data_IF_509237636118
#
_entry.id   IF_509237636118
#
_cell.length_a   1.000
_cell.length_b   1.000
_cell.length_c   1.000
_cell.angle_alpha   90.00
_cell.angle_beta   90.00
_cell.angle_gamma   90.00
#
_symmetry.space_group_name_H-M   'P 1'
#
loop_
_entity.id
_entity.type
_entity.pdbx_description
1 polymer ?
#
# COMPACT_ATOMS: atom_id res chain seq x y z
N UNK A 1 -23.54 14.89 15.88
CA UNK A 1 -22.04 15.12 14.49
C UNK A 1 -21.61 13.68 14.16
N UNK A 2 -22.17 13.38 12.62
CA UNK A 2 -20.83 12.44 11.97
C UNK A 2 -19.45 12.31 12.29
N UNK A 3 -19.05 11.21 13.19
CA UNK A 3 -17.42 11.36 12.94
C UNK A 3 -16.90 11.47 12.24
N UNK A 4 -15.68 12.15 11.99
CA UNK A 4 -14.69 12.57 10.93
C UNK A 4 -14.51 11.13 9.86
N UNK A 5 -14.61 10.24 10.88
CA UNK A 5 -14.22 8.68 10.27
C UNK A 5 -15.35 8.06 9.44
N UNK A 6 -16.67 8.32 9.71
CA UNK A 6 -17.91 7.95 8.55
C UNK A 6 -18.16 8.43 7.53
N UNK A 7 -17.65 9.97 7.46
CA UNK A 7 -17.34 10.95 6.58
C UNK A 7 -16.38 10.52 5.43
N UNK A 8 -15.07 10.18 6.28
CA UNK A 8 -14.00 9.45 5.51
C UNK A 8 -13.75 8.69 4.61
N UNK A 9 -14.86 7.59 5.29
CA UNK A 9 -14.87 6.22 4.97
C UNK A 9 -16.63 6.41 3.82
N UNK A 10 -17.09 7.30 3.51
CA UNK A 10 -18.49 7.40 2.75
C UNK A 10 -17.93 8.03 1.76
N UNK A 11 -16.54 9.21 1.59
CA UNK A 11 -15.55 9.26 0.46
C UNK A 11 -15.39 8.24 -0.29
N UNK A 12 -14.67 7.56 0.66
CA UNK A 12 -13.32 6.50 0.46
C UNK A 12 -14.46 6.04 -0.35
N UNK A 13 -16.10 5.22 -0.40
CA UNK A 13 -16.83 4.54 -1.01
C UNK A 13 -17.05 4.40 -2.55
N UNK A 14 -17.47 6.54 -2.35
CA UNK A 14 -17.57 7.29 -3.75
C UNK A 14 -16.62 7.37 -4.47
N UNK A 15 -15.45 8.11 -4.13
CA UNK A 15 -14.71 8.42 -4.88
C UNK A 15 -12.95 7.21 -4.51
N UNK A 16 -12.67 6.50 -3.81
CA UNK A 16 -11.53 5.58 -3.80
C UNK A 16 -11.17 4.81 -5.15
N UNK A 17 -10.04 5.50 -5.39
CA UNK A 17 -9.55 4.93 -6.60
C UNK A 17 -7.99 4.08 -6.96
N UNK A 18 -7.34 4.56 -5.62
CA UNK A 18 -6.02 3.84 -5.49
C UNK A 18 -5.58 2.64 -4.60
N UNK A 19 -4.66 2.21 -4.35
CA UNK A 19 -4.60 1.23 -3.35
C UNK A 19 -4.51 2.13 -2.02
N UNK A 20 -4.85 1.36 -0.95
CA UNK A 20 -3.93 1.95 0.33
C UNK A 20 -5.12 3.21 1.02
N UNK A 21 -5.82 3.59 -0.07
CA UNK A 21 -6.54 5.38 0.71
C UNK A 21 -7.44 4.76 2.23
N UNK A 22 -7.63 3.64 1.99
CA UNK A 22 -8.44 2.78 3.44
C UNK A 22 -7.26 3.17 4.52
N UNK A 23 -6.39 3.14 4.56
CA UNK A 23 -4.91 2.83 5.70
C UNK A 23 -5.44 4.52 6.72
N UNK A 24 -5.83 5.80 5.97
CA UNK A 24 -6.43 6.62 6.61
C UNK A 24 -7.70 6.49 7.85
N UNK A 25 -8.06 5.46 7.57
CA UNK A 25 -8.83 4.80 8.92
C UNK A 25 -8.40 4.19 10.17
N UNK A 26 -6.94 3.92 9.45
CA UNK A 26 -5.96 3.28 10.54
C UNK A 26 -6.16 4.66 12.05
N UNK A 27 -5.45 3.81 13.20
CA UNK A 27 -5.39 4.34 14.38
C UNK A 27 -3.91 5.33 14.14
N UNK A 28 -3.33 5.55 13.26
CA UNK A 28 -2.22 6.42 13.08
C UNK A 28 -2.62 8.03 12.87
N UNK A 29 -2.13 8.87 13.52
CA UNK A 29 -2.46 10.21 13.64
C UNK A 29 -2.48 11.23 11.98
N UNK A 30 -3.53 10.43 11.42
CA UNK A 30 -3.65 10.70 10.06
C UNK A 30 -4.56 12.05 10.42
N UNK A 31 -4.45 13.30 9.89
CA UNK A 31 -5.15 14.61 9.85
C UNK A 31 -5.91 14.37 8.13
N UNK A 32 -7.40 15.32 8.32
CA UNK A 32 -7.81 15.45 7.18
C UNK A 32 -8.00 16.38 6.76
N UNK A 33 -7.95 16.95 5.51
CA UNK A 33 -8.56 18.46 4.88
C UNK A 33 -9.84 18.16 3.83
N UNK A 34 -10.54 17.96 4.13
CA UNK A 34 -11.63 18.43 3.27
C UNK A 34 -12.12 19.84 2.00
N UNK A 35 -12.34 19.20 1.52
CA UNK A 35 -12.80 20.66 0.58
C UNK A 35 -14.15 21.09 0.50
N UNK A 36 -14.73 22.41 0.38
CA UNK A 36 -15.49 23.23 0.58
C UNK A 36 -16.89 22.63 0.97
N UNK A 37 -17.38 21.74 0.06
CA UNK A 37 -18.54 20.90 -0.29
C UNK A 37 -18.25 19.60 0.61
N UNK A 38 -17.28 19.15 1.18
CA UNK A 38 -17.10 18.08 1.90
C UNK A 38 -17.60 16.54 1.19
N UNK A 39 -17.20 16.95 -0.04
CA UNK A 39 -17.24 15.85 -1.06
C UNK A 39 -16.04 15.37 -1.60
N UNK A 40 -15.00 15.42 -1.25
CA UNK A 40 -13.27 14.70 -1.07
C UNK A 40 -12.45 15.54 -0.13
N UNK A 41 -11.23 14.44 -0.08
CA UNK A 41 -10.50 14.58 1.22
C UNK A 41 -8.86 14.42 0.60
N UNK A 42 -7.91 15.15 1.38
CA UNK A 42 -6.05 15.11 1.58
C UNK A 42 -6.19 14.22 3.07
N UNK A 43 -5.78 12.95 2.87
CA UNK A 43 -5.41 12.20 4.33
C UNK A 43 -3.80 13.07 4.39
N UNK A 44 -3.32 12.72 5.54
CA UNK A 44 -1.89 13.41 5.77
C UNK A 44 -1.47 13.37 6.90
N UNK A 45 0.30 13.09 7.15
CA UNK A 45 0.67 13.42 8.32
C UNK A 45 1.64 14.25 8.47
N UNK A 46 1.86 14.95 9.96
CA UNK A 46 2.56 15.94 10.19
C UNK A 46 3.84 15.60 11.22
N UNK A 47 4.79 16.00 10.15
CA UNK A 47 5.89 16.41 11.06
C UNK A 47 6.78 17.11 11.75
N UNK A 48 7.96 17.38 12.28
CA UNK A 48 8.26 19.16 12.56
C UNK A 48 8.58 19.88 11.98
N UNK A 49 9.02 19.21 10.42
CA UNK A 49 9.70 19.92 9.40
C UNK A 49 8.72 19.19 7.98
N UNK A 50 7.85 18.74 7.87
CA UNK A 50 7.05 18.34 6.83
C UNK A 50 5.82 17.90 6.96
N UNK A 51 5.21 18.27 6.05
CA UNK A 51 3.30 17.76 5.97
C UNK A 51 3.38 16.33 4.67
N UNK A 52 3.27 15.32 5.17
CA UNK A 52 3.45 14.08 4.65
C UNK A 52 1.89 13.32 3.89
N UNK A 53 1.64 13.86 2.69
CA UNK A 53 0.78 12.68 2.31
C UNK A 53 0.96 11.91 1.61
N UNK A 54 0.45 10.41 1.53
CA UNK A 54 0.42 9.29 1.07
C UNK A 54 -0.76 9.10 0.04
N UNK A 55 -0.98 8.64 -1.26
CA UNK A 55 -1.72 8.54 -2.19
C UNK A 55 -2.24 9.97 -3.00
N UNK A 56 -3.01 10.31 -3.54
CA UNK A 56 -3.80 11.44 -3.95
C UNK A 56 -4.91 11.58 -3.19
N UNK A 57 -5.10 13.03 -3.30
CA UNK A 57 -6.70 13.13 -2.86
C UNK A 57 -7.47 12.01 -2.86
N UNK A 58 -8.44 12.19 -2.04
CA UNK A 58 -9.55 11.19 -2.72
C UNK A 58 -10.70 12.27 -2.81
N UNK A 59 -11.56 12.04 -4.19
CA UNK A 59 -12.36 13.49 -4.78
C UNK A 59 -13.14 12.61 -5.88
N UNK A 60 -13.58 13.59 -6.27
CA UNK A 60 -14.03 13.16 -7.96
C UNK A 60 -13.24 13.83 -8.94
N UNK A 61 -12.92 13.41 -9.96
CA UNK A 61 -12.39 13.58 -11.39
C UNK A 61 -12.00 15.35 -11.27
N UNK A 62 -10.95 15.77 -11.13
CA UNK A 62 -10.17 17.11 -11.63
C UNK A 62 -10.31 18.13 -10.01
N UNK A 63 -10.78 17.20 -9.05
CA UNK A 63 -10.87 17.69 -7.81
C UNK A 63 -9.37 17.61 -6.93
N UNK A 64 -8.25 17.16 -7.35
CA UNK A 64 -7.26 16.85 -7.02
C UNK A 64 -6.27 18.40 -6.72
N UNK A 65 -6.52 19.01 -7.43
CA UNK A 65 -5.94 20.70 -7.34
C UNK A 65 -5.86 21.13 -6.23
N UNK A 66 -7.71 21.90 -5.98
CA UNK A 66 -8.25 22.07 -4.89
C UNK A 66 -7.67 21.43 -3.69
N UNK A 67 -7.51 20.51 -3.58
CA UNK A 67 -6.96 19.75 -2.32
C UNK A 67 -6.10 19.78 -2.14
N UNK A 68 -5.12 19.47 -3.28
CA UNK A 68 -3.14 20.28 -2.93
C UNK A 68 -2.76 20.91 -2.72
N UNK A 69 -3.61 22.36 -3.41
CA UNK A 69 -3.35 23.56 -2.81
C UNK A 69 -4.16 24.12 -0.70
N UNK A 70 -4.84 23.34 -0.96
CA UNK A 70 -4.99 23.17 0.72
C UNK A 70 -3.86 22.61 1.56
N UNK A 71 -3.39 21.93 0.84
CA UNK A 71 -2.40 20.97 1.84
C UNK A 71 -1.16 21.86 1.25
N UNK A 72 -0.41 22.54 0.35
CA UNK A 72 0.08 22.75 0.26
C UNK A 72 -0.03 24.54 0.71
N UNK A 73 -0.75 25.06 0.94
CA UNK A 73 -1.14 25.98 1.75
C UNK A 73 -0.75 25.99 3.38
N UNK A 74 -1.16 25.14 3.73
CA UNK A 74 -0.93 24.64 5.28
C UNK A 74 0.30 24.26 5.63
N UNK A 75 1.25 23.58 4.70
CA UNK A 75 2.85 23.50 4.99
C UNK A 75 2.82 24.21 4.71
N UNK A 76 3.28 25.45 3.87
CA UNK A 76 4.14 26.88 3.73
C UNK A 76 4.05 27.77 4.58
N UNK A 77 2.35 27.83 5.05
CA UNK A 77 2.28 28.71 6.50
C UNK A 77 2.76 28.20 7.66
N UNK A 78 3.44 27.12 7.62
CA UNK A 78 3.99 26.18 8.89
C UNK A 78 5.76 26.18 8.62
N UNK A 79 6.35 26.80 7.28
CA UNK A 79 7.59 26.87 7.29
C UNK A 79 7.27 25.23 6.98
N UNK A 80 6.85 24.20 6.44
CA UNK A 80 6.85 22.44 6.64
C UNK A 80 7.31 22.33 4.90
N UNK A 81 8.02 21.51 4.44
CA UNK A 81 8.19 20.80 3.46
C UNK A 81 7.12 19.56 3.17
N UNK A 82 6.26 20.67 2.28
CA UNK A 82 5.04 19.30 1.64
C UNK A 82 5.81 17.60 0.83
N UNK A 83 5.45 16.85 1.04
CA UNK A 83 6.00 15.73 0.21
C UNK A 83 4.71 14.82 -0.23
N UNK A 84 4.32 14.66 -1.30
CA UNK A 84 2.47 13.94 -1.20
C UNK A 84 3.43 12.65 -2.41
N UNK A 85 3.10 11.34 -1.50
CA UNK A 85 4.25 10.68 -2.51
C UNK A 85 3.20 9.15 -2.94
N UNK A 86 3.92 8.47 -3.76
CA UNK A 86 2.94 7.44 -4.71
C UNK A 86 1.61 7.94 -5.24
N UNK A 87 1.92 9.30 -5.97
CA UNK A 87 0.26 9.86 -6.11
C UNK A 87 0.05 9.02 -7.95
N UNK A 88 -0.79 9.65 -8.24
CA UNK A 88 -1.22 9.51 -9.68
C UNK A 88 -0.55 10.62 -10.68
N UNK A 89 -1.12 10.41 -11.75
CA UNK A 89 -0.72 11.39 -12.57
C UNK A 89 -1.71 12.54 -12.72
N UNK A 90 -2.65 12.40 -12.85
CA UNK A 90 -3.81 13.49 -12.29
C UNK A 90 -3.50 14.49 -11.33
N UNK A 91 -3.02 14.01 -10.43
CA UNK A 91 -2.00 14.92 -8.98
C UNK A 91 -1.56 15.16 -9.05
N UNK A 92 -0.35 14.65 -9.91
CA UNK A 92 1.36 15.07 -10.35
C UNK A 92 0.87 16.31 -11.06
N UNK A 93 0.15 16.15 -12.55
CA UNK A 93 -0.42 17.67 -13.01
C UNK A 93 -0.91 18.83 -12.03
N UNK A 94 -1.91 18.15 -11.15
CA UNK A 94 -2.14 19.10 -10.24
C UNK A 94 -1.22 19.92 -9.58
N UNK A 95 -0.41 19.49 -9.05
CA UNK A 95 1.41 20.17 -8.28
C UNK A 95 1.50 20.68 -9.18
N UNK A 96 1.77 20.00 -10.50
CA UNK A 96 2.74 21.03 -11.88
C UNK A 96 2.05 22.31 -11.81
N UNK A 97 1.13 22.40 -12.16
CA UNK A 97 0.09 23.50 -12.20
C UNK A 97 0.28 24.50 -11.24
N UNK A 98 0.13 24.09 -9.90
CA UNK A 98 0.75 24.52 -8.48
C UNK A 98 1.92 24.76 -8.74
N UNK A 99 2.72 24.44 -9.47
CA UNK A 99 4.17 25.03 -9.34
C UNK A 99 4.95 24.00 -8.55
N UNK A 100 4.67 23.00 -8.06
CA UNK A 100 5.07 22.14 -6.89
C UNK A 100 5.71 21.12 -8.18
N UNK A 101 7.06 21.14 -7.93
CA UNK A 101 7.94 20.23 -9.06
C UNK A 101 7.70 18.50 -8.44
N UNK A 102 7.36 17.31 -9.34
CA UNK A 102 7.45 16.23 -9.46
C UNK A 102 8.06 15.38 -10.07
N UNK A 103 8.44 14.08 -9.46
CA UNK A 103 9.54 12.78 -9.55
C UNK A 103 8.73 12.01 -9.80
N UNK A 104 8.85 11.01 -11.11
CA UNK A 104 8.29 9.54 -10.95
C UNK A 104 9.29 8.51 -9.57
N UNK A 105 8.31 7.73 -9.23
CA UNK A 105 9.29 6.67 -8.17
C UNK A 105 8.84 5.49 -8.54
N UNK A 106 7.95 5.07 -9.75
CA UNK A 106 7.73 3.84 -10.17
C UNK A 106 6.46 3.67 -10.41
N UNK A 107 5.48 2.39 -10.46
CA UNK A 107 4.87 2.02 -11.06
C UNK A 107 3.36 1.69 -9.81
N UNK A 108 2.63 1.52 -10.69
CA UNK A 108 1.30 0.85 -9.52
C UNK A 108 0.93 -0.46 -10.44
N UNK A 109 0.87 -1.64 -10.17
CA UNK A 109 0.54 -2.67 -10.65
C UNK A 109 -0.83 -3.35 -10.84
N UNK A 110 -1.18 -3.61 -11.77
CA UNK A 110 -2.56 -4.75 -11.51
C UNK A 110 -2.85 -5.85 -12.11
N UNK A 111 -3.25 -6.58 -11.73
CA UNK A 111 -4.00 -7.81 -12.20
C UNK A 111 -5.85 -7.93 -12.60
N UNK A 112 -5.96 -7.88 -13.61
CA UNK A 112 -7.27 -7.82 -14.37
C UNK A 112 -8.19 -9.38 -14.06
N UNK A 113 -9.54 -9.68 -13.32
CA UNK A 113 -9.81 -10.52 -12.77
C UNK A 113 -10.63 -11.18 -13.93
N UNK A 114 -10.62 -10.97 -14.84
CA UNK A 114 -11.30 -11.87 -16.00
C UNK A 114 -10.32 -12.61 -17.09
N UNK A 115 -9.00 -12.00 -16.51
CA UNK A 115 -7.80 -12.84 -17.47
C UNK A 115 -7.44 -13.67 -16.21
N UNK A 116 -7.56 -13.60 -14.96
CA UNK A 116 -6.58 -14.63 -14.06
C UNK A 116 -7.11 -15.88 -14.43
N UNK A 117 -6.29 -16.57 -14.04
CA UNK A 117 -6.06 -18.12 -13.85
C UNK A 117 -4.98 -18.43 -13.53
N UNK A 118 -4.66 -19.79 -12.91
CA UNK A 118 -3.45 -20.31 -12.71
C UNK A 118 -3.20 -21.39 -14.40
N UNK A 119 -3.95 -21.52 -15.10
CA UNK A 119 -3.77 -22.60 -15.79
C UNK A 119 -2.77 -22.06 -17.15
N UNK A 120 -2.37 -22.38 -17.91
CA UNK A 120 -1.12 -22.13 -18.89
C UNK A 120 -0.01 -21.75 -18.06
N UNK A 121 1.14 -21.11 -18.74
CA UNK A 121 2.26 -20.92 -19.27
C UNK A 121 2.87 -19.65 -17.95
N UNK A 122 1.90 -18.77 -18.32
CA UNK A 122 2.12 -17.31 -17.65
C UNK A 122 2.58 -17.44 -16.22
N UNK A 123 1.73 -18.45 -15.34
CA UNK A 123 1.80 -18.17 -14.07
C UNK A 123 2.65 -19.66 -13.88
N UNK A 124 3.22 -19.87 -14.17
CA UNK A 124 3.39 -21.52 -13.89
C UNK A 124 4.35 -21.38 -12.89
N UNK A 125 5.41 -20.60 -12.36
CA UNK A 125 5.87 -20.40 -10.76
C UNK A 125 5.46 -20.52 -9.94
N UNK A 126 3.99 -19.90 -10.05
CA UNK A 126 3.26 -18.98 -8.72
C UNK A 126 2.37 -20.73 -8.17
N UNK A 127 1.45 -21.10 -9.77
CA UNK A 127 1.39 -22.65 -9.83
C UNK A 127 1.98 -24.01 -8.68
N UNK A 128 2.81 -23.74 -9.44
CA UNK A 128 4.52 -24.77 -9.27
C UNK A 128 4.37 -24.86 -7.55
N UNK A 129 4.58 -23.61 -7.14
CA UNK A 129 5.05 -23.07 -5.37
C UNK A 129 3.67 -23.68 -4.59
N UNK A 130 2.06 -23.15 -5.09
CA UNK A 130 1.05 -23.86 -4.37
C UNK A 130 0.55 -25.33 -4.51
N UNK A 131 1.33 -25.85 -5.66
CA UNK A 131 1.13 -27.40 -6.06
C UNK A 131 2.23 -28.09 -4.73
N UNK A 132 3.18 -27.33 -4.98
CA UNK A 132 4.48 -28.05 -3.64
C UNK A 132 4.12 -27.61 -2.77
N UNK A 133 3.05 -27.06 -1.99
CA UNK A 133 3.04 -26.53 -0.60
C UNK A 133 1.75 -27.16 0.05
N UNK A 134 0.74 -27.59 -0.88
CA UNK A 134 -0.22 -28.24 -1.03
C UNK A 134 -0.27 -30.17 -0.71
N UNK A 135 0.93 -30.19 -1.66
CA UNK A 135 1.95 -31.80 -1.29
C UNK A 135 2.24 -31.92 -0.36
N UNK A 136 2.81 -31.13 -0.01
CA UNK A 136 3.09 -30.84 2.08
C UNK A 136 2.16 -30.84 2.97
N UNK A 137 0.65 -30.69 2.51
CA UNK A 137 -0.26 -30.80 3.62
C UNK A 137 -0.85 -29.54 3.62
N UNK A 138 0.01 -27.71 3.28
CA UNK A 138 -0.68 -27.10 3.68
C UNK A 138 -2.32 -26.90 2.61
N UNK A 139 -3.33 -26.31 3.24
CA UNK A 139 -4.56 -25.62 2.86
C UNK A 139 -4.45 -24.31 3.13
N UNK A 140 -5.78 -23.80 2.78
CA UNK A 140 -6.12 -22.93 2.90
C UNK A 140 -7.42 -22.04 2.50
N UNK A 141 -7.76 -20.35 3.62
CA UNK A 141 -9.15 -21.01 3.64
C UNK A 141 -9.00 -19.29 3.85
N UNK A 142 -10.16 -18.52 3.84
CA UNK A 142 -10.32 -16.58 4.42
C UNK A 142 -11.15 -16.74 5.52
N UNK A 143 -10.05 -16.19 6.08
CA UNK A 143 -10.43 -15.79 7.63
C UNK A 143 -11.40 -14.82 8.04
N UNK A 144 -11.87 -14.96 9.34
CA UNK A 144 -13.09 -14.22 9.70
C UNK A 144 -13.04 -13.36 10.88
N UNK A 145 -12.20 -12.49 11.06
CA UNK A 145 -11.32 -12.38 12.62
C UNK A 145 -12.63 -11.09 13.36
N UNK A 146 -13.98 -11.19 12.53
CA UNK A 146 -14.95 -10.35 13.21
C UNK A 146 -15.68 -11.20 13.77
N UNK A 147 -15.98 -12.13 12.62
CA UNK A 147 -17.06 -13.06 13.49
C UNK A 147 -16.54 -14.54 14.46
N UNK A 148 -15.23 -14.37 14.13
CA UNK A 148 -14.68 -15.81 14.51
C UNK A 148 -12.85 -15.28 15.90
N UNK A 149 -12.93 -15.51 16.83
CA UNK A 149 -11.93 -15.01 17.70
C UNK A 149 -11.16 -15.87 17.62
N UNK A 150 -10.75 -16.65 17.13
CA UNK A 150 -9.74 -17.91 16.91
C UNK A 150 -9.12 -17.47 16.06
N UNK A 151 -9.94 -16.58 14.84
CA UNK A 151 -9.24 -16.82 13.27
C UNK A 151 -8.19 -15.30 14.22
N UNK A 152 -8.79 -14.70 14.44
CA UNK A 152 -8.33 -12.83 15.28
C UNK A 152 -6.92 -13.25 15.88
N UNK A 153 -7.08 -14.08 17.23
CA UNK A 153 -5.70 -14.86 17.92
C UNK A 153 -4.85 -15.35 17.11
N UNK A 154 -5.26 -16.18 15.87
CA UNK A 154 -4.46 -17.13 15.12
C UNK A 154 -3.74 -15.97 13.97
N UNK A 155 -4.34 -14.70 13.69
CA UNK A 155 -3.61 -13.88 12.62
C UNK A 155 -2.65 -12.37 14.01
N UNK A 156 -3.24 -12.52 15.17
CA UNK A 156 -2.47 -11.49 16.00
C UNK A 156 -1.28 -12.00 16.15
N UNK A 157 -1.08 -13.43 16.41
CA UNK A 157 -0.01 -14.76 16.87
C UNK A 157 0.86 -14.34 15.76
N UNK A 158 0.43 -14.60 14.39
CA UNK A 158 1.67 -15.08 13.01
C UNK A 158 2.02 -13.18 12.74
N UNK A 159 1.46 -12.45 12.79
CA UNK A 159 1.97 -11.22 12.82
C UNK A 159 2.96 -10.61 13.77
N UNK A 160 2.23 -10.67 15.29
CA UNK A 160 3.25 -10.39 16.31
C UNK A 160 4.75 -11.47 15.90
N UNK A 161 4.84 -12.64 15.57
CA UNK A 161 5.95 -13.57 15.65
C UNK A 161 6.92 -12.76 13.96
N UNK A 162 6.23 -12.54 12.94
CA UNK A 162 6.55 -12.16 11.93
C UNK A 162 7.44 -11.01 12.08
N UNK A 163 6.87 -9.65 12.58
CA UNK A 163 7.50 -8.43 13.17
C UNK A 163 8.54 -8.75 14.39
N UNK A 164 8.42 -9.93 15.20
CA UNK A 164 9.67 -10.30 16.01
C UNK A 164 11.39 -10.40 15.09
N UNK A 165 10.65 -11.46 14.14
CA UNK A 165 11.72 -12.48 13.17
C UNK A 165 12.19 -10.57 12.58
N UNK A 166 11.86 -9.57 12.64
CA UNK A 166 12.46 -8.37 11.35
C UNK A 166 12.41 -7.26 12.01
N UNK A 167 13.43 -7.34 13.31
CA UNK A 167 13.53 -5.75 14.04
C UNK A 167 13.64 -4.60 13.78
N UNK A 168 14.93 -5.03 12.35
CA UNK A 168 14.97 -3.93 11.36
C UNK A 168 14.19 -3.17 10.40
N UNK A 169 12.96 -3.98 10.47
CA UNK A 169 11.98 -3.27 9.65
C UNK A 169 10.73 -2.49 10.14
N UNK A 170 11.31 -2.48 11.46
CA UNK A 170 9.66 -1.54 12.27
C UNK A 170 9.64 -0.06 11.68
N UNK A 171 9.30 0.43 10.23
CA UNK A 171 8.24 1.69 9.97
C UNK A 171 6.78 1.14 10.03
N UNK A 172 6.30 2.18 10.82
CA UNK A 172 5.25 2.18 11.78
C UNK A 172 3.91 3.39 10.87
N UNK A 173 4.40 3.96 9.97
CA UNK A 173 3.44 5.27 9.59
C UNK A 173 2.50 4.78 8.48
N UNK A 174 3.29 5.37 7.54
CA UNK A 174 2.52 5.00 6.31
C UNK A 174 2.11 3.71 5.75
N UNK A 175 3.05 2.53 6.13
CA UNK A 175 3.13 1.22 5.86
C UNK A 175 2.60 0.23 7.20
N UNK A 176 1.86 1.01 8.22
CA UNK A 176 1.70 0.57 8.99
C UNK A 176 1.11 -1.04 9.33
N UNK A 177 1.64 -1.89 10.12
CA UNK A 177 1.48 -3.44 9.92
C UNK A 177 0.50 -3.96 10.76
N UNK A 178 -0.38 -2.90 11.27
CA UNK A 178 -1.36 -3.84 12.30
C UNK A 178 -2.90 -4.20 11.43
N UNK A 179 -2.92 -4.98 11.03
CA UNK A 179 -3.33 -5.45 9.87
C UNK A 179 -5.07 -5.36 10.89
N UNK A 180 -4.87 -5.76 11.90
CA UNK A 180 -6.76 -5.93 12.43
C UNK A 180 -7.29 -4.47 13.04
N UNK A 181 -6.79 -3.64 13.21
CA UNK A 181 -7.63 -2.51 13.30
C UNK A 181 -8.60 -1.85 12.67
N UNK A 182 -8.48 -2.08 11.06
CA UNK A 182 -9.49 -1.83 10.27
C UNK A 182 -10.36 -2.81 9.47
N UNK A 183 -10.29 -4.26 10.36
CA UNK A 183 -10.58 -6.06 10.29
C UNK A 183 -11.81 -5.24 9.31
N UNK A 184 -12.63 -4.83 9.78
CA UNK A 184 -14.04 -4.02 8.95
C UNK A 184 -14.30 -4.74 7.63
N UNK A 185 -12.83 -3.40 6.62
CA UNK A 185 -12.80 -3.26 5.90
C UNK A 185 -11.84 -4.28 4.85
N UNK A 186 -11.23 -4.95 5.96
CA UNK A 186 -10.56 -5.94 5.31
C UNK A 186 -10.73 -7.26 4.72
N UNK A 187 -10.47 -8.23 4.11
CA UNK A 187 -10.16 -9.76 3.97
C UNK A 187 -8.82 -10.42 4.13
N UNK A 188 -8.98 -11.32 4.76
CA UNK A 188 -7.70 -11.87 5.38
C UNK A 188 -7.93 -13.34 4.77
N UNK A 189 -6.50 -14.01 3.69
CA UNK A 189 -6.34 -15.57 3.13
C UNK A 189 -5.45 -15.93 3.48
N UNK A 190 -5.54 -17.23 4.44
CA UNK A 190 -4.93 -17.83 5.22
C UNK A 190 -4.36 -18.61 4.66
N UNK A 191 -3.29 -19.64 4.96
CA UNK A 191 -2.47 -20.65 4.89
C UNK A 191 -2.11 -21.47 6.46
N UNK A 192 -2.48 -22.85 6.45
CA UNK A 192 -2.54 -23.33 7.70
C UNK A 192 -1.84 -24.26 7.03
N UNK A 193 -1.08 -25.35 8.41
CA UNK A 193 -0.52 -26.29 8.09
C UNK A 193 -0.80 -27.33 9.41
N UNK A 194 -1.54 -28.26 9.21
CA UNK A 194 -1.47 -29.32 10.72
C UNK A 194 -2.82 -28.74 11.49
N UNK A 195 -3.74 -27.35 11.16
CA UNK A 195 -4.42 -26.30 11.10
C UNK A 195 -3.94 -25.50 11.93
N UNK A 196 -2.46 -25.17 12.09
CA UNK A 196 -1.75 -23.76 13.05
C UNK A 196 -1.74 -22.90 11.50
N UNK A 197 -2.26 -22.18 11.68
CA UNK A 197 -1.96 -20.69 10.98
C UNK A 197 -0.57 -20.64 10.32
N UNK A 198 0.16 -20.63 9.14
CA UNK A 198 1.35 -20.18 9.06
C UNK A 198 1.74 -19.09 8.39
N UNK A 199 0.63 -18.07 7.88
CA UNK A 199 0.56 -16.93 6.73
C UNK A 199 -0.82 -16.43 6.91
N UNK A 200 -0.68 -14.99 5.83
CA UNK A 200 -1.78 -14.51 5.18
C UNK A 200 -1.55 -13.92 4.51
N UNK A 201 -2.56 -13.43 3.29
CA UNK A 201 -2.43 -12.52 2.80
C UNK A 201 -4.02 -11.45 3.41
N UNK A 202 -3.63 -9.99 2.79
CA UNK A 202 -4.67 -8.92 3.39
C UNK A 202 -4.79 -8.46 2.08
N UNK A 203 -5.78 -8.28 2.32
CA UNK A 203 -6.66 -7.68 1.03
C UNK A 203 -7.47 -6.24 1.68
N UNK A 204 -7.31 -5.04 1.19
CA UNK A 204 -7.92 -3.76 1.50
C UNK A 204 -8.94 -3.35 0.01
N UNK A 205 -10.46 -2.73 0.24
CA UNK A 205 -10.90 -2.52 -0.66
C UNK A 205 -10.51 -1.23 -1.15
N UNK A 206 -10.70 -0.65 -2.49
CA UNK A 206 -10.09 0.51 -3.54
C UNK A 206 -11.47 1.23 -3.59
N UNK A 207 -12.41 0.68 -4.13
CA UNK A 207 -13.31 0.72 -4.57
C UNK A 207 -14.43 -0.38 -4.39
N UNK A 208 -15.78 -0.11 -5.26
CA UNK A 208 -17.14 -0.90 -5.71
C UNK A 208 -16.80 -2.30 -6.10
N UNK A 209 -15.41 -2.24 -7.32
CA UNK A 209 -15.04 -3.33 -7.98
C UNK A 209 -13.79 -3.63 -8.06
N UNK A 210 -12.87 -2.76 -7.32
CA UNK A 210 -11.20 -3.48 -7.13
C UNK A 210 -10.49 -3.35 -5.48
N UNK A 211 -9.64 -4.14 -5.54
CA UNK A 211 -9.44 -4.46 -4.14
C UNK A 211 -7.89 -4.39 -4.34
N UNK A 212 -6.84 -4.25 -3.03
CA UNK A 212 -5.60 -4.09 -2.93
C UNK A 212 -5.18 -5.28 -2.56
N UNK A 213 -3.94 -5.75 -2.60
CA UNK A 213 -3.11 -7.35 -2.25
C UNK A 213 -2.25 -6.17 -1.26
N UNK A 214 -2.83 -5.75 0.00
CA UNK A 214 -1.70 -4.93 0.72
C UNK A 214 -0.83 -5.32 1.32
N UNK A 215 -0.41 -6.59 1.89
CA UNK A 215 0.38 -7.26 2.57
C UNK A 215 0.49 -8.70 2.53
N UNK A 216 1.81 -9.00 2.70
CA UNK A 216 1.87 -10.94 2.81
C UNK A 216 2.25 -10.84 4.06
N UNK A 217 1.86 -11.79 4.91
CA UNK A 217 2.63 -11.88 6.23
C UNK A 217 2.52 -13.40 6.30
N UNK A 218 3.88 -13.84 6.77
CA UNK A 218 4.26 -15.40 6.77
C UNK A 218 5.22 -15.42 7.83
N UNK A 219 5.36 -16.64 8.99
CA UNK A 219 6.28 -17.03 9.25
C UNK A 219 7.65 -17.92 8.91
N UNK A 220 8.67 -17.60 9.46
CA UNK A 220 10.24 -17.77 8.82
C UNK A 220 10.19 -19.19 8.63
N UNK A 221 9.71 -20.15 9.47
CA UNK A 221 9.71 -21.70 8.68
C UNK A 221 8.61 -22.44 8.02
N UNK A 222 7.68 -21.22 7.72
CA UNK A 222 6.37 -21.30 6.89
C UNK A 222 6.91 -22.11 5.96
N UNK A 223 6.31 -22.93 5.12
CA UNK A 223 6.08 -24.03 3.69
C UNK A 223 6.53 -22.82 2.40
N UNK A 224 7.29 -23.32 1.47
CA UNK A 224 7.46 -22.51 0.29
C UNK A 224 6.37 -22.30 -0.52
N UNK A 225 5.75 -21.53 -0.61
CA UNK A 225 4.11 -22.07 -1.52
C UNK A 225 2.80 -21.38 -0.88
N UNK A 226 3.27 -21.56 0.49
CA UNK A 226 2.14 -20.95 1.36
C UNK A 226 1.86 -19.86 0.97
N UNK A 227 1.85 -18.98 1.06
CA UNK A 227 1.52 -17.64 0.99
C UNK A 227 0.94 -17.51 -0.99
N UNK A 228 2.08 -18.05 -1.49
CA UNK A 228 1.51 -18.02 -3.15
C UNK A 228 -0.19 -18.78 -3.54
N UNK A 229 -0.27 -19.90 -2.40
CA UNK A 229 -1.69 -20.39 -2.37
C UNK A 229 -2.61 -19.45 -1.61
N UNK A 230 -2.47 -18.98 -0.63
CA UNK A 230 -3.29 -17.64 -0.35
C UNK A 230 -3.34 -16.50 -1.18
N UNK A 231 -2.65 -16.50 -1.99
CA UNK A 231 -2.67 -15.41 -3.05
C UNK A 231 -3.75 -15.83 -3.99
N UNK A 232 -3.17 -16.82 -3.98
CA UNK A 232 -4.16 -17.60 -5.77
C UNK A 232 -5.86 -17.89 -4.89
N UNK A 233 -6.03 -18.49 -3.62
CA UNK A 233 -7.23 -18.47 -3.41
C UNK A 233 -8.01 -16.57 -3.23
N UNK A 234 -7.01 -15.93 -2.78
CA UNK A 234 -7.77 -14.03 -2.74
C UNK A 234 -8.18 -13.65 -4.07
N UNK A 235 -7.37 -14.21 -5.43
CA UNK A 235 -7.63 -13.68 -6.40
C UNK A 235 -9.03 -14.36 -7.16
N UNK A 236 -9.01 -16.14 -7.12
CA UNK A 236 -9.61 -16.82 -7.42
C UNK A 236 -11.28 -16.10 -6.54
N UNK A 237 -11.04 -15.85 -5.59
CA UNK A 237 -12.63 -15.96 -4.49
C UNK A 237 -13.24 -14.16 -5.03
N UNK A 238 -12.18 -13.47 -5.04
CA UNK A 238 -12.57 -11.53 -5.72
C UNK A 238 -13.12 -12.24 -7.04
N UNK A 239 -12.56 -12.72 -8.32
CA UNK A 239 -13.28 -12.88 -9.29
C UNK A 239 -14.26 -13.42 -9.20
N UNK A 240 -14.33 -14.72 -8.53
CA UNK A 240 -15.78 -15.52 -8.56
C UNK A 240 -17.23 -14.53 -7.59
N UNK A 241 -16.67 -13.64 -7.03
CA UNK A 241 -17.43 -12.58 -6.28
C UNK A 241 -17.80 -11.44 -7.47
N UNK A 242 -17.21 -11.53 -8.80
CA UNK A 242 -17.27 -10.68 -9.57
C UNK A 242 -16.39 -9.04 -9.52
N UNK A 243 -15.50 -9.15 -8.90
CA UNK A 243 -14.69 -7.97 -8.78
C UNK A 243 -13.74 -8.09 -10.16
N UNK A 244 -13.27 -6.53 -10.14
CA UNK A 244 -12.97 -6.28 -12.19
C UNK A 244 -11.54 -6.61 -11.67
N UNK A 245 -10.86 -6.19 -10.70
CA UNK A 245 -9.26 -5.61 -11.15
C UNK A 245 -8.71 -5.76 -9.31
N UNK A 246 -7.58 -5.79 -9.08
CA UNK A 246 -6.89 -6.26 -8.53
C UNK A 246 -5.63 -5.60 -8.04
N UNK A 247 -4.88 -4.06 -7.33
CA UNK A 247 -3.85 -4.04 -7.02
C UNK A 247 -2.90 -4.76 -6.60
N UNK A 248 -1.87 -4.85 -7.38
CA UNK A 248 -0.59 -6.16 -6.68
C UNK A 248 0.09 -5.02 -5.85
N UNK A 249 -0.41 -3.76 -5.66
CA UNK A 249 0.97 -2.63 -5.21
C UNK A 249 1.56 -1.85 -5.98
N UNK A 250 2.41 -1.06 -4.98
CA UNK A 250 3.68 -0.34 -5.77
C UNK A 250 4.98 -1.37 -6.46
N UNK A 251 5.39 -1.18 -7.43
CA UNK A 251 6.74 -1.39 -7.73
C UNK A 251 7.62 -0.27 -8.01
N UNK A 252 8.34 0.55 -6.93
CA UNK A 252 9.06 1.36 -6.57
C UNK A 252 10.26 1.39 -7.86
N UNK A 253 10.77 2.37 -8.77
CA UNK A 253 11.81 2.43 -9.77
C UNK A 253 11.76 1.29 -10.61
N UNK A 254 10.49 0.69 -10.55
CA UNK A 254 10.44 -0.37 -11.97
C UNK A 254 9.52 -0.23 -13.41
N UNK A 255 9.89 -0.70 -14.19
CA UNK A 255 9.41 -0.06 -15.44
C UNK A 255 9.68 -1.60 -16.00
N UNK A 256 8.20 -1.60 -16.98
CA UNK A 256 7.85 -3.08 -17.51
C UNK A 256 9.10 -3.50 -18.00
N UNK A 257 9.15 -2.77 -19.26
CA UNK A 257 10.28 -2.88 -20.31
C UNK A 257 11.45 -3.26 -19.93
N UNK A 258 12.09 -2.56 -18.77
CA UNK A 258 13.34 -2.24 -18.65
C UNK A 258 13.64 -2.55 -16.83
N UNK A 259 13.23 -3.55 -16.35
CA UNK A 259 13.00 -3.83 -14.78
C UNK A 259 13.17 -2.74 -13.81
N UNK A 260 13.98 -2.60 -12.87
CA UNK A 260 14.10 -2.36 -11.67
C UNK A 260 15.05 -1.27 -12.18
N UNK A 261 14.68 0.39 -11.79
CA UNK A 261 15.54 1.69 -12.43
C UNK A 261 16.57 2.34 -11.48
N UNK A 262 17.86 2.03 -11.55
CA UNK A 262 18.67 2.83 -10.65
C UNK A 262 18.21 4.55 -10.21
N UNK A 263 17.39 4.94 -9.67
CA UNK A 263 16.65 6.74 -9.32
C UNK A 263 18.09 7.96 -9.37
N UNK A 264 18.49 7.89 -11.49
CA UNK A 264 20.03 8.96 -11.10
C UNK A 264 19.80 9.98 -11.33
N UNK A 265 17.92 10.68 -11.15
CA UNK A 265 17.85 11.95 -11.18
C UNK A 265 17.53 12.57 -9.24
N UNK A 266 18.03 11.74 -8.39
CA UNK A 266 18.29 11.95 -6.94
C UNK A 266 19.52 12.20 -6.78
N UNK A 267 19.62 13.66 -6.74
CA UNK A 267 20.60 13.97 -6.18
C UNK A 267 21.41 13.19 -4.94
N UNK A 268 22.42 13.94 -4.66
CA UNK A 268 23.48 12.19 -3.61
C UNK A 268 22.47 12.77 -2.25
N UNK A 269 22.00 13.17 -2.02
CA UNK A 269 21.09 13.23 -0.72
C UNK A 269 19.57 12.36 -0.76
N UNK A 270 18.76 12.58 -2.05
CA UNK A 270 18.07 11.62 -2.02
C UNK A 270 18.56 10.19 -2.65
N UNK A 271 19.59 9.91 -3.21
CA UNK A 271 20.23 8.41 -2.99
C UNK A 271 20.13 8.21 -1.97
N UNK A 272 20.48 8.47 -1.03
CA UNK A 272 20.97 7.98 0.27
C UNK A 272 19.56 8.25 1.04
N UNK A 273 18.71 8.78 1.38
CA UNK A 273 17.46 8.86 1.66
C UNK A 273 16.96 7.26 1.01
N UNK A 274 16.68 7.43 -0.58
CA UNK A 274 16.25 6.28 -1.09
C UNK A 274 16.64 4.67 -0.68
N UNK A 275 18.34 4.95 -0.54
CA UNK A 275 19.29 3.26 -0.16
C UNK A 275 18.79 3.07 1.15
N UNK A 276 18.65 3.95 2.18
CA UNK A 276 17.84 3.71 3.63
C UNK A 276 16.18 2.90 3.19
N UNK A 277 15.49 3.82 2.58
CA UNK A 277 14.56 3.08 2.71
C UNK A 277 14.58 1.34 1.73
N UNK A 278 15.16 1.50 0.79
CA UNK A 278 15.57 -0.19 0.22
C UNK A 278 16.11 -0.48 1.33
N UNK A 279 17.32 -0.50 2.23
CA UNK A 279 17.90 -1.79 3.17
C UNK A 279 16.44 -1.73 4.47
N UNK A 280 15.25 -0.59 4.29
CA UNK A 280 14.61 -1.23 5.24
C UNK A 280 13.45 -2.05 4.45
N UNK A 281 12.90 -1.55 3.66
CA UNK A 281 11.83 -1.99 3.13
C UNK A 281 12.11 -3.10 1.58
N UNK A 282 13.53 -3.84 1.29
CA UNK A 282 13.74 -4.33 0.39
C UNK A 282 12.87 -4.27 -0.56
N UNK A 283 12.72 -3.69 -1.37
CA UNK A 283 11.77 -2.99 -2.95
C UNK A 283 12.16 -3.88 -3.95
N UNK A 284 13.51 -4.21 -3.81
CA UNK A 284 13.77 -5.25 -5.13
C UNK A 284 12.98 -6.83 -4.50
N UNK A 285 13.43 -6.96 -3.12
CA UNK A 285 12.68 -8.67 -2.71
C UNK A 285 10.67 -8.38 -3.25
N UNK A 286 10.37 -6.81 -2.63
CA UNK A 286 9.04 -6.81 -3.10
C UNK A 286 8.59 -6.83 -4.53
N UNK A 287 9.24 -5.95 -5.52
CA UNK A 287 9.41 -6.02 -6.78
C UNK A 287 9.32 -7.32 -7.18
N UNK A 288 10.19 -8.40 -6.88
CA UNK A 288 10.44 -9.82 -7.28
C UNK A 288 8.97 -10.61 -6.47
N UNK A 289 8.62 -10.55 -6.09
CA UNK A 289 7.61 -11.41 -5.00
C UNK A 289 6.32 -11.20 -6.14
N UNK A 290 5.91 -9.61 -6.25
CA UNK A 290 4.47 -9.10 -7.14
C UNK A 290 5.15 -9.10 -8.35
N UNK A 291 6.06 -9.01 -8.81
CA UNK A 291 6.39 -9.62 -10.46
C UNK A 291 5.83 -10.86 -10.79
N UNK A 292 6.11 -11.87 -9.46
CA UNK A 292 5.32 -13.18 -9.88
C UNK A 292 3.93 -13.43 -10.42
N UNK A 293 2.57 -12.29 -10.28
CA UNK A 293 2.11 -12.02 -10.66
C UNK A 293 1.52 -11.78 -11.98
N UNK A 294 2.80 -11.32 -12.92
CA UNK A 294 3.16 -11.02 -14.08
C UNK A 294 1.52 -10.23 -14.24
N UNK A 295 1.60 -8.87 -13.86
CA UNK A 295 0.54 -8.11 -14.08
C UNK A 295 0.06 -7.70 -15.46
N UNK A 296 -1.10 -7.37 -15.75
CA UNK A 296 -2.08 -6.98 -17.27
C UNK A 296 -1.50 -6.07 -17.26
N UNK A 297 -1.47 -4.73 -16.20
CA UNK A 297 -1.09 -3.03 -16.40
C UNK A 297 -0.67 -2.76 -15.32
N UNK A 298 0.06 -1.60 -15.67
CA UNK A 298 0.70 -1.03 -14.56
C UNK A 298 0.47 0.73 -14.84
N UNK A 299 0.01 1.32 -14.04
CA UNK A 299 0.20 3.06 -13.64
C UNK A 299 1.35 3.76 -13.42
N UNK A 300 1.80 5.07 -13.53
CA UNK A 300 2.48 5.66 -13.63
C UNK A 300 2.43 6.10 -12.23
N UNK A 301 3.54 5.85 -11.03
CA UNK A 301 3.30 6.60 -9.58
C UNK A 301 4.20 8.02 -9.46
N UNK A 302 3.66 9.13 -9.14
CA UNK A 302 4.81 9.69 -8.50
C UNK A 302 5.00 10.80 -7.42
N UNK A 303 6.09 11.36 -6.91
CA UNK A 303 6.39 12.05 -5.63
C UNK A 303 6.11 13.92 -6.53
N UNK A 304 4.75 14.17 -5.42
CA UNK A 304 4.82 15.94 -5.79
C UNK A 304 5.21 16.80 -4.37
N UNK A 305 6.35 17.59 -4.58
CA UNK A 305 7.26 17.85 -3.48
C UNK A 305 7.28 19.51 -3.55
N UNK A 306 7.36 20.42 -2.45
CA UNK A 306 7.99 21.39 -2.42
C UNK A 306 9.14 22.09 -2.80
N UNK A 307 8.61 23.30 -3.67
CA UNK A 307 10.48 23.58 -4.31
C UNK A 307 11.33 23.43 -3.02
N UNK A 308 12.44 23.47 -4.00
CA UNK A 308 13.92 23.34 -2.78
C UNK A 308 14.78 22.51 -2.30
N UNK A 309 15.52 21.98 -1.75
CA UNK A 309 16.45 21.00 -1.24
C UNK A 309 15.86 20.79 -0.51
N UNK A 310 15.29 19.18 -0.05
CA UNK A 310 15.49 18.44 0.91
C UNK A 310 16.84 18.49 1.75
N UNK A 311 16.36 19.80 3.24
CA UNK A 311 17.94 19.40 3.78
C UNK A 311 17.83 18.68 5.10
N UNK A 312 19.36 18.33 5.55
CA UNK A 312 19.26 17.16 6.95
C UNK A 312 18.29 16.96 7.93
N UNK A 313 17.37 18.84 7.83
CA UNK A 313 16.43 18.57 8.71
C UNK A 313 14.92 17.88 8.46
N UNK A 314 14.89 18.55 7.45
CA UNK A 314 13.60 17.66 6.35
C UNK A 314 14.16 16.11 6.49
N UNK A 315 15.02 15.69 5.58
CA UNK A 315 15.31 14.17 5.92
C UNK A 315 14.40 13.52 7.19
N UNK A 316 15.43 14.19 8.07
CA UNK A 316 15.32 13.46 9.71
C UNK A 316 14.04 13.30 9.74
N UNK A 317 13.24 14.44 9.45
CA UNK A 317 12.02 14.55 9.57
C UNK A 317 10.68 13.90 8.85
N UNK A 318 11.13 13.33 7.55
CA UNK A 318 10.65 12.23 6.92
C UNK A 318 10.93 11.03 7.70
N UNK A 319 12.38 10.71 8.13
CA UNK A 319 12.27 9.61 8.58
C UNK A 319 11.54 9.35 10.37
N UNK A 320 11.99 9.84 10.88
CA UNK A 320 11.16 10.09 11.89
C UNK A 320 9.28 9.85 12.04
N UNK A 321 8.54 10.60 10.75
CA UNK A 321 7.42 10.39 10.56
C UNK A 321 7.09 8.86 10.01
N UNK A 322 8.00 8.69 9.15
CA UNK A 322 8.07 6.82 8.73
C UNK A 322 8.58 6.23 10.08
N UNK A 323 8.98 6.65 10.71
CA UNK A 323 9.65 5.08 12.09
C UNK A 323 8.67 6.00 13.32
N UNK A 324 7.59 6.37 13.22
CA UNK A 324 7.05 6.84 14.59
C UNK A 324 6.19 5.05 15.00
N UNK A 325 7.44 4.83 16.54
CA UNK A 325 6.69 3.92 17.27
C UNK A 325 5.52 4.79 17.97
N UNK A 326 4.81 4.00 17.80
CA UNK A 326 3.68 4.18 18.62
C UNK A 326 3.91 3.77 20.16
#
# INVERSE_FOLDING_TARGET
MADVRDEVDAILARHGREAGHYSVLGPDPWLVFFDEEREGFVGFLEGRRVVAAWRSPVCAPGGEGPLLALLAGYASSRRQYLLALEVNESTMRAGEALGLPALWTGVESYVDLAGWSLAGGRRQKLRWARNHAAGLGVTWREARPLARPEDRAALAWVESAWKAARPERRTDSFLRTDYLEIAAHRRYFVSELDGTLTGFVVCSPINATSWYLQDLVRLADAVRGSLEGALALALDTLRDEGFETVSNGPLPFWRPDEGWQDPHDLGVVGRRVLAFFDHQYSFSGINLFRSKLEPDRTEPLYVVRSRGVITPGVARSIQRLLNRSS
#
